data_IF_058518379675
#
_entry.id   IF_058518379675
#
_cell.length_a   1.000
_cell.length_b   1.000
_cell.length_c   1.000
_cell.angle_alpha   90.00
_cell.angle_beta   90.00
_cell.angle_gamma   90.00
#
_symmetry.space_group_name_H-M   'P 1'
#
loop_
_entity.id
_entity.type
_entity.pdbx_description
1 polymer ?
#
# COMPACT_ATOMS: atom_id res chain seq x y z
N UNK A 1 0.29 -1.36 26.88
CA UNK A 1 0.01 -0.01 26.96
C UNK A 1 0.54 0.69 25.78
N UNK A 2 1.49 0.45 25.15
CA UNK A 2 1.82 0.52 23.66
C UNK A 2 0.94 0.33 22.85
N UNK A 3 -0.04 -0.77 22.41
CA UNK A 3 -1.31 -1.19 21.46
C UNK A 3 -1.80 -0.07 21.26
N UNK A 4 -2.38 0.89 22.21
CA UNK A 4 -3.37 2.09 21.72
C UNK A 4 -2.44 3.32 21.27
N UNK A 5 -1.11 3.48 21.76
CA UNK A 5 -0.58 4.50 20.95
C UNK A 5 0.16 3.53 19.64
N UNK A 6 0.16 2.71 19.26
CA UNK A 6 -0.21 1.98 18.36
C UNK A 6 -1.25 2.32 17.00
N UNK A 7 -2.31 2.16 17.54
CA UNK A 7 -3.52 2.29 17.07
C UNK A 7 -3.55 3.26 16.23
N UNK A 8 -3.43 4.65 17.12
CA UNK A 8 -3.57 5.72 16.78
C UNK A 8 -2.57 6.61 15.79
N UNK A 9 -0.99 5.78 15.92
CA UNK A 9 -0.43 6.19 14.70
C UNK A 9 -0.71 5.28 13.51
N UNK A 10 -1.38 4.51 13.35
CA UNK A 10 -2.07 3.35 12.36
C UNK A 10 -3.14 4.08 11.67
N UNK A 11 -3.91 4.76 12.64
CA UNK A 11 -4.87 5.52 11.85
C UNK A 11 -4.61 7.21 11.20
N UNK A 12 -3.42 7.57 11.43
CA UNK A 12 -2.86 8.87 11.51
C UNK A 12 -1.90 8.28 10.17
N UNK A 13 -1.63 7.33 9.99
CA UNK A 13 -0.58 6.83 8.75
C UNK A 13 -1.55 6.51 7.83
N UNK A 14 -2.65 5.91 7.83
CA UNK A 14 -3.58 5.92 7.32
C UNK A 14 -4.69 6.50 6.28
N UNK A 15 -4.73 7.62 7.13
CA UNK A 15 -5.26 9.35 6.45
C UNK A 15 -4.34 9.43 5.81
N UNK A 16 -2.65 9.96 6.31
CA UNK A 16 -1.65 10.30 5.31
C UNK A 16 -1.69 9.93 3.78
N UNK A 17 -1.56 8.33 3.72
CA UNK A 17 -1.60 7.52 3.16
C UNK A 17 -2.80 7.54 1.80
N UNK A 18 -4.55 8.11 2.72
CA UNK A 18 -5.32 7.89 1.48
C UNK A 18 -5.16 9.74 0.62
N UNK A 19 -4.33 10.98 1.02
CA UNK A 19 -3.96 12.07 0.85
C UNK A 19 -2.65 12.38 -0.15
N UNK A 20 -1.98 11.21 0.01
CA UNK A 20 -1.50 11.08 -0.73
C UNK A 20 -1.84 10.23 -2.21
N UNK A 21 -2.77 9.26 -1.95
CA UNK A 21 -3.47 8.77 -3.08
C UNK A 21 -3.87 9.55 -3.79
N UNK A 22 -4.82 10.42 -3.71
CA UNK A 22 -5.56 11.63 -4.25
C UNK A 22 -4.30 12.22 -5.35
N UNK A 23 -3.02 12.68 -4.98
CA UNK A 23 -2.12 13.29 -5.58
C UNK A 23 -1.55 12.06 -6.48
N UNK A 24 -1.15 11.25 -6.79
CA UNK A 24 -0.31 9.96 -6.74
C UNK A 24 -1.28 8.92 -7.74
N UNK A 25 -2.17 8.71 -7.51
CA UNK A 25 -2.82 7.81 -7.65
C UNK A 25 -3.24 6.88 -6.94
N UNK A 26 -3.90 5.76 -6.54
CA UNK A 26 -4.00 4.41 -5.87
C UNK A 26 -3.00 3.55 -5.94
N UNK A 27 -2.45 2.83 -5.35
CA UNK A 27 -1.84 1.78 -5.80
C UNK A 27 -2.03 0.47 -4.77
N UNK A 28 -2.79 -0.40 -5.91
CA UNK A 28 -3.31 -1.66 -5.45
C UNK A 28 -2.24 -2.65 -5.15
N UNK A 29 -3.06 -3.98 -4.91
CA UNK A 29 -2.60 -5.34 -4.60
C UNK A 29 -2.15 -5.81 -5.91
N UNK A 30 -3.21 -5.28 -6.81
CA UNK A 30 -2.98 -6.00 -8.31
C UNK A 30 -1.34 -5.17 -9.50
N UNK A 31 -1.55 -4.04 -8.91
CA UNK A 31 -0.07 -3.38 -9.66
C UNK A 31 0.73 -4.16 -8.80
N UNK A 32 0.94 -3.92 -7.65
CA UNK A 32 2.25 -5.29 -6.78
C UNK A 32 2.11 -6.41 -7.35
N UNK A 33 0.98 -7.34 -7.57
CA UNK A 33 1.29 -8.32 -7.92
C UNK A 33 1.90 -8.27 -9.40
N UNK A 34 1.75 -7.54 -10.23
CA UNK A 34 2.13 -7.02 -11.55
C UNK A 34 3.50 -6.57 -11.51
N UNK A 35 4.23 -6.44 -10.60
CA UNK A 35 5.62 -5.62 -10.62
C UNK A 35 6.12 -7.09 -10.15
N UNK A 36 5.66 -8.04 -9.32
CA UNK A 36 6.71 -9.17 -8.72
C UNK A 36 6.62 -9.76 -10.24
N UNK A 37 5.56 -9.92 -10.95
CA UNK A 37 5.27 -11.20 -11.31
C UNK A 37 5.19 -10.87 -13.04
N UNK A 38 5.66 -9.73 -13.50
CA UNK A 38 5.55 -8.98 -14.93
C UNK A 38 6.82 -9.55 -15.39
N UNK A 39 7.71 -9.82 -14.82
CA UNK A 39 9.14 -10.38 -15.09
C UNK A 39 9.34 -11.60 -15.82
N UNK A 40 8.32 -12.65 -14.79
CA UNK A 40 8.11 -13.87 -15.46
C UNK A 40 7.86 -14.41 -17.00
N UNK A 41 8.68 -14.82 -17.45
CA UNK A 41 8.42 -14.82 -19.04
C UNK A 41 7.01 -15.37 -19.31
N UNK A 42 6.28 -14.86 -20.09
CA UNK A 42 5.47 -15.72 -20.50
C UNK A 42 5.42 -16.86 -20.74
N UNK A 43 5.55 -18.24 -20.85
CA UNK A 43 5.62 -19.36 -20.83
C UNK A 43 6.24 -20.25 -19.72
N UNK A 44 6.63 -20.06 -18.52
CA UNK A 44 6.94 -21.52 -18.15
C UNK A 44 5.84 -22.35 -17.60
#
# INVERSE_FOLDING_TARGET
RDSRAGELVAEELRGAQQALNEITGEFTSDDLLGRIFGSFCIGK
#
